data_IF_128822153828
#
_entry.id   IF_128822153828
#
_cell.length_a   1.000
_cell.length_b   1.000
_cell.length_c   1.000
_cell.angle_alpha   90.00
_cell.angle_beta   90.00
_cell.angle_gamma   90.00
#
_symmetry.space_group_name_H-M   'P 1'
#
loop_
_entity.id
_entity.type
_entity.pdbx_description
1 polymer ?
#
# COMPACT_ATOMS: atom_id res chain seq x y z
N UNK A 1 -1.89 8.45 -9.67
CA UNK A 1 -3.63 8.26 -8.79
C UNK A 1 -2.64 7.59 -7.96
N UNK A 2 -3.71 7.68 -6.76
CA UNK A 2 -3.36 7.27 -5.42
C UNK A 2 -4.71 7.28 -5.01
N UNK A 3 -5.18 6.81 -3.38
CA UNK A 3 -6.07 6.40 -2.77
C UNK A 3 -5.94 6.42 -1.78
N UNK A 4 -5.86 7.59 -0.59
CA UNK A 4 -5.63 7.87 1.10
C UNK A 4 -6.39 6.94 1.94
N UNK A 5 -7.10 5.99 1.91
CA UNK A 5 -7.88 5.94 2.70
C UNK A 5 -7.23 5.25 4.43
N UNK A 6 -7.48 6.12 5.46
CA UNK A 6 -7.44 5.34 6.99
C UNK A 6 -8.18 4.60 7.71
N UNK A 7 -7.65 2.90 7.99
CA UNK A 7 -8.44 2.60 8.54
C UNK A 7 -8.57 2.49 9.81
N UNK A 8 -9.49 1.89 10.75
CA UNK A 8 -9.34 2.04 12.58
C UNK A 8 -10.30 0.79 12.74
N UNK A 9 -9.88 -0.17 12.87
CA UNK A 9 -10.87 -1.48 13.54
C UNK A 9 -10.64 -1.52 14.95
N UNK A 10 -9.47 -1.56 15.63
CA UNK A 10 -9.25 -1.20 16.76
C UNK A 10 -9.11 0.39 17.78
N UNK A 11 -8.96 0.35 18.70
CA UNK A 11 -8.81 1.87 19.61
C UNK A 11 -7.72 1.94 19.05
N UNK A 12 -6.09 1.62 18.75
CA UNK A 12 -4.97 1.40 18.48
C UNK A 12 -4.30 0.99 17.70
N UNK A 13 -3.38 1.26 16.49
CA UNK A 13 -2.88 0.67 15.21
C UNK A 13 -2.17 -0.20 15.87
N UNK A 14 -1.50 -0.55 16.34
CA UNK A 14 -0.97 -1.74 17.45
C UNK A 14 -1.44 -3.11 17.55
N UNK A 15 -3.09 -2.86 17.88
CA UNK A 15 -3.84 -4.03 17.93
C UNK A 15 -4.47 -4.95 17.11
N UNK A 16 -3.96 -3.91 15.82
CA UNK A 16 -4.05 -4.55 14.50
C UNK A 16 -3.51 -5.49 13.92
N UNK A 17 -3.53 -6.85 13.54
CA UNK A 17 -2.95 -7.46 12.10
C UNK A 17 -2.79 -7.01 10.70
N UNK A 18 -1.76 -7.42 10.28
CA UNK A 18 -1.66 -7.03 8.74
C UNK A 18 -1.29 -8.13 8.06
N UNK A 19 -1.42 -8.03 6.89
CA UNK A 19 -1.08 -8.78 5.45
C UNK A 19 -1.13 -8.26 4.68
N UNK A 20 0.06 -8.45 3.84
CA UNK A 20 0.57 -7.33 2.50
C UNK A 20 0.87 -8.73 1.61
N UNK A 21 0.40 -7.57 -0.03
CA UNK A 21 0.99 -9.06 -1.23
C UNK A 21 2.74 -8.99 -1.39
N UNK A 22 2.95 -9.94 -1.75
CA UNK A 22 4.58 -10.50 -1.90
C UNK A 22 5.09 -8.85 -2.38
N UNK A 23 5.78 -8.38 -2.18
CA UNK A 23 6.26 -7.15 -2.64
C UNK A 23 7.89 -6.51 -1.99
N UNK A 24 8.14 -5.71 -2.96
CA UNK A 24 9.64 -5.00 -2.35
C UNK A 24 9.20 -4.08 -1.76
N UNK A 25 10.11 -3.08 -1.04
CA UNK A 25 9.93 -1.88 -0.33
C UNK A 25 10.91 -1.03 -0.85
N UNK A 26 10.35 0.23 -1.83
CA UNK A 26 11.34 1.27 -1.96
C UNK A 26 12.06 1.98 -1.31
N UNK A 27 13.27 1.92 -1.19
CA UNK A 27 13.90 2.55 -0.72
C UNK A 27 14.13 3.57 -1.02
N UNK A 28 14.18 5.06 0.28
CA UNK A 28 13.88 6.44 0.16
C UNK A 28 15.09 7.15 0.78
N UNK A 29 15.85 8.08 0.40
CA UNK A 29 16.48 9.27 1.52
C UNK A 29 15.84 9.62 2.82
N UNK A 30 16.73 10.62 3.77
CA UNK A 30 15.93 12.00 4.35
C UNK A 30 14.87 12.36 4.18
N UNK A 31 14.88 12.35 2.40
CA UNK A 31 13.84 13.41 1.98
C UNK A 31 12.34 12.55 1.73
N UNK A 32 12.84 11.42 2.10
CA UNK A 32 11.64 10.80 1.56
C UNK A 32 11.59 10.86 -0.30
N UNK A 33 12.92 10.91 -0.63
CA UNK A 33 12.76 10.60 -2.15
C UNK A 33 13.34 9.17 -2.69
N UNK A 34 12.45 8.87 -3.69
CA UNK A 34 13.47 7.20 -4.05
C UNK A 34 14.69 6.99 -4.50
N UNK A 35 15.65 6.44 -3.42
CA UNK A 35 17.01 6.02 -4.40
C UNK A 35 16.72 5.35 -5.31
N UNK A 36 16.32 5.30 -5.88
CA UNK A 36 15.78 3.99 -7.18
C UNK A 36 16.29 2.35 -6.67
N UNK A 37 16.28 1.89 -5.49
CA UNK A 37 16.61 1.04 -4.76
C UNK A 37 15.28 0.19 -4.43
N UNK A 38 15.18 -0.97 -4.20
CA UNK A 38 14.27 -1.61 -3.81
C UNK A 38 14.80 -2.99 -3.05
N UNK A 39 14.70 -3.12 -1.63
CA UNK A 39 14.61 -4.47 -0.99
C UNK A 39 13.28 -5.43 -0.44
N UNK A 40 13.69 -6.69 -0.62
CA UNK A 40 13.05 -7.14 -0.22
C UNK A 40 11.74 -7.46 0.85
N UNK A 41 10.79 -7.08 0.84
CA UNK A 41 9.84 -7.35 2.45
C UNK A 41 9.07 -8.23 2.87
N UNK A 42 9.28 -8.89 3.55
CA UNK A 42 8.64 -10.36 3.70
C UNK A 42 7.65 -10.12 5.56
N UNK A 43 8.05 -9.15 5.95
CA UNK A 43 7.32 -9.30 7.44
C UNK A 43 5.99 -9.12 7.84
N UNK A 44 5.17 -8.74 6.63
CA UNK A 44 3.88 -8.80 6.42
C UNK A 44 3.41 -9.90 5.54
N UNK A 45 4.42 -10.65 4.69
CA UNK A 45 3.77 -11.93 3.94
C UNK A 45 2.86 -13.14 4.30
N UNK A 46 2.80 -12.98 5.76
CA UNK A 46 1.60 -13.39 6.67
C UNK A 46 1.16 -12.53 7.21
N UNK A 47 0.23 -13.18 8.01
CA UNK A 47 -0.31 -12.03 8.64
C UNK A 47 0.27 -12.19 9.90
N UNK A 48 0.45 -10.74 10.49
CA UNK A 48 1.66 -10.28 11.60
C UNK A 48 1.15 -9.35 12.31
N UNK A 49 1.42 -9.11 13.73
CA UNK A 49 0.82 -8.11 14.66
C UNK A 49 1.59 -6.52 13.98
N UNK A 50 1.00 -5.31 13.99
CA UNK A 50 1.02 -3.71 13.59
C UNK A 50 1.89 -3.29 14.70
N UNK A 51 2.38 -3.56 15.62
CA UNK A 51 2.68 -3.32 17.15
C UNK A 51 4.17 -3.19 16.96
N UNK A 52 5.29 -2.13 17.22
CA UNK A 52 5.98 -1.27 17.36
C UNK A 52 6.37 -1.57 15.90
N UNK A 53 5.56 -1.24 14.70
CA UNK A 53 6.12 -1.40 13.28
C UNK A 53 5.52 0.09 12.78
N UNK A 54 6.63 0.61 12.54
CA UNK A 54 6.78 2.10 12.08
C UNK A 54 6.62 1.94 10.32
N UNK A 55 5.72 2.73 9.58
CA UNK A 55 5.74 2.37 8.50
C UNK A 55 5.47 3.82 7.58
N UNK A 56 5.72 4.02 6.82
CA UNK A 56 5.85 5.34 5.75
C UNK A 56 6.50 4.86 4.52
N UNK A 57 5.93 4.33 3.71
CA UNK A 57 7.06 3.08 2.78
C UNK A 57 5.81 2.88 1.84
N UNK A 58 6.32 2.69 0.43
CA UNK A 58 6.25 2.78 -0.79
C UNK A 58 6.42 1.21 -1.07
N UNK A 59 5.79 0.37 -1.76
CA UNK A 59 5.75 -1.31 -1.92
C UNK A 59 5.40 -1.74 -3.52
N UNK A 60 6.31 -2.10 -4.14
CA UNK A 60 6.12 -2.33 -5.49
C UNK A 60 5.73 -3.62 -5.40
N UNK A 61 4.49 -4.14 -5.83
CA UNK A 61 4.02 -5.56 -6.11
C UNK A 61 4.72 -6.35 -7.08
N UNK A 62 5.27 -7.84 -6.41
CA UNK A 62 6.04 -8.60 -7.76
C UNK A 62 4.85 -9.40 -7.88
N UNK A 63 3.81 -9.11 -8.76
CA UNK A 63 2.75 -9.82 -9.13
C UNK A 63 1.88 -9.22 -10.06
N UNK A 64 2.54 -9.26 -11.08
CA UNK A 64 1.89 -7.66 -11.82
C UNK A 64 1.02 -8.00 -12.58
N UNK A 65 0.15 -9.65 -12.82
CA UNK A 65 -0.86 -9.71 -13.57
C UNK A 65 -2.04 -9.72 -13.21
N UNK A 66 -2.09 -10.07 -11.60
CA UNK A 66 -3.38 -10.24 -10.42
C UNK A 66 -3.62 -9.04 -9.89
N UNK A 67 -4.89 -8.99 -9.18
CA UNK A 67 -5.26 -8.48 -8.31
C UNK A 67 -4.98 -9.36 -7.19
N UNK A 68 -3.98 -8.13 -6.12
CA UNK A 68 -3.25 -8.32 -4.70
C UNK A 68 -4.64 -7.72 -3.78
N UNK A 69 -4.27 -8.06 -2.63
CA UNK A 69 -5.04 -7.60 -1.35
C UNK A 69 -4.21 -7.30 -0.38
N UNK A 70 -4.96 -5.96 0.61
CA UNK A 70 -3.56 -5.65 2.13
C UNK A 70 -4.80 -5.96 2.41
N UNK A 71 -4.70 -6.58 4.07
CA UNK A 71 -5.76 -6.74 5.00
C UNK A 71 -5.24 -6.34 6.19
N UNK A 72 -6.05 -6.07 6.73
CA UNK A 72 -6.23 -5.39 8.69
C UNK A 72 -7.31 -6.47 9.03
N UNK A 73 -7.41 -6.68 10.17
CA UNK A 73 -8.04 -7.70 11.22
C UNK A 73 -7.73 -6.62 12.46
N UNK A 74 -9.07 -6.68 13.58
CA UNK A 74 -8.71 -6.47 14.77
C UNK A 74 -10.04 -6.57 15.10
N UNK A 75 -10.57 -6.83 16.95
CA UNK A 75 -11.22 -6.85 17.59
C UNK A 75 -12.73 -7.56 16.67
N UNK A 76 -12.08 -8.84 15.71
CA UNK A 76 -13.29 -9.33 15.30
C UNK A 76 -13.60 -9.03 14.19
N UNK A 77 -12.71 -8.36 13.07
CA UNK A 77 -13.43 -7.60 12.62
C UNK A 77 -11.92 -7.26 11.53
N UNK A 78 -13.17 -7.56 9.79
CA UNK A 78 -11.53 -7.21 8.83
C UNK A 78 -12.13 -6.39 7.95
N UNK A 79 -10.97 -5.88 7.23
CA UNK A 79 -11.00 -4.84 5.90
C UNK A 79 -9.89 -5.37 5.07
N UNK A 80 -10.06 -5.83 3.80
CA UNK A 80 -9.26 -5.86 3.15
C UNK A 80 -9.30 -4.86 1.48
N UNK A 81 -8.24 -4.47 1.52
CA UNK A 81 -8.41 -2.98 0.21
C UNK A 81 -7.88 -4.36 -1.14
N UNK A 82 -8.71 -4.08 -2.23
CA UNK A 82 -7.65 -4.99 -3.19
C UNK A 82 -7.98 -4.07 -4.64
N UNK A 83 -6.98 -4.34 -5.19
CA UNK A 83 -6.36 -3.86 -6.41
C UNK A 83 -5.90 -4.48 -7.53
N UNK A 84 -5.99 -3.91 -9.03
CA UNK A 84 -5.19 -4.96 -9.71
C UNK A 84 -4.08 -4.56 -9.94
N UNK A 85 -2.54 -5.16 -9.95
CA UNK A 85 -1.45 -5.43 -10.14
C UNK A 85 -1.00 -4.45 -11.31
N UNK A 86 -1.84 -4.44 -12.44
CA UNK A 86 -1.57 -4.11 -13.61
C UNK A 86 -2.37 -2.38 -13.53
N UNK A 87 -2.87 -2.61 -12.75
CA UNK A 87 -3.25 -1.15 -12.78
C UNK A 87 -2.69 -0.16 -11.94
N UNK A 88 -2.41 -0.31 -10.28
CA UNK A 88 -1.68 -0.11 -8.96
C UNK A 88 -0.54 -1.41 -9.01
N UNK A 89 0.56 -0.92 -9.71
CA UNK A 89 1.88 -1.69 -9.14
C UNK A 89 2.52 -1.21 -8.19
N UNK A 90 1.87 -0.24 -7.29
CA UNK A 90 2.62 0.29 -6.43
C UNK A 90 1.62 0.32 -5.22
N UNK A 91 1.80 0.26 -3.80
CA UNK A 91 1.08 0.72 -2.48
C UNK A 91 1.50 1.45 -2.07
N UNK A 92 1.15 2.36 -0.76
CA UNK A 92 1.92 3.08 0.14
C UNK A 92 0.84 2.09 1.33
N UNK A 93 1.90 1.99 2.56
CA UNK A 93 1.49 1.59 3.66
C UNK A 93 1.74 2.91 4.90
N UNK A 94 1.04 3.66 5.55
CA UNK A 94 1.57 4.33 6.56
C UNK A 94 0.61 4.19 7.91
N UNK A 95 1.35 4.38 8.86
CA UNK A 95 1.10 3.74 10.48
C UNK A 95 1.53 5.25 11.24
N UNK A 96 0.27 6.24 11.04
CA UNK A 96 1.26 7.27 12.18
C UNK A 96 1.53 7.22 13.28
N UNK A 97 2.17 8.83 13.63
CA UNK A 97 2.97 8.31 15.44
C UNK A 97 1.90 8.32 16.05
N UNK A 98 0.26 8.97 15.52
CA UNK A 98 -0.41 8.88 16.66
C UNK A 98 -1.05 7.72 17.02
N UNK A 99 -0.94 6.60 16.10
CA UNK A 99 -1.72 5.32 15.87
C UNK A 99 -2.71 5.07 16.14
N UNK A 100 -3.28 5.73 15.63
CA UNK A 100 -4.94 5.64 15.97
C UNK A 100 -5.77 5.15 14.45
N UNK A 101 -4.60 4.93 13.75
CA UNK A 101 -5.66 3.98 12.09
C UNK A 101 -4.15 3.78 11.73
N UNK A 102 -4.39 3.31 10.42
CA UNK A 102 -3.63 2.48 9.26
C UNK A 102 -3.90 3.24 8.05
N UNK A 103 -3.37 3.41 7.00
CA UNK A 103 -3.94 3.56 5.59
C UNK A 103 -2.92 2.35 4.47
N UNK A 104 -4.17 2.57 4.36
CA UNK A 104 -3.52 1.14 2.74
C UNK A 104 -4.33 1.67 1.42
N UNK A 105 -3.18 2.10 0.48
CA UNK A 105 -3.25 2.69 -0.59
C UNK A 105 -2.71 2.08 -1.61
N UNK A 106 -3.89 1.67 -2.44
CA UNK A 106 -3.31 1.47 -4.18
C UNK A 106 -2.88 2.41 -4.50
N UNK A 107 -1.63 2.66 -5.66
CA UNK A 107 -0.34 3.65 -6.00
C UNK A 107 -0.55 3.40 -7.73
N UNK A 108 -0.63 4.02 -8.22
CA UNK A 108 -0.52 3.77 -10.43
C UNK A 108 0.62 3.96 -10.37
N UNK A 109 1.64 4.60 -9.58
CA UNK A 109 3.00 5.03 -9.68
C UNK A 109 3.76 4.57 -8.36
N UNK A 110 5.21 4.77 -8.28
CA UNK A 110 5.96 4.93 -7.58
C UNK A 110 5.82 6.60 -7.33
N UNK A 111 6.40 6.80 -5.87
CA UNK A 111 6.63 7.95 -4.86
C UNK A 111 7.99 8.72 -6.23
N UNK A 112 7.70 9.64 -6.21
CA UNK A 112 8.34 10.87 -7.41
C UNK A 112 8.08 10.54 -8.91
N UNK A 113 7.05 9.78 -9.05
CA UNK A 113 7.06 9.45 -10.53
C UNK A 113 7.43 9.94 -11.33
N UNK A 114 7.40 11.32 -11.62
CA UNK A 114 7.93 12.47 -12.90
C UNK A 114 9.18 12.07 -12.69
N UNK A 115 10.10 11.97 -11.96
CA UNK A 115 11.45 11.91 -12.12
C UNK A 115 12.18 10.21 -12.38
N UNK A 116 11.22 9.42 -11.87
CA UNK A 116 11.97 8.07 -11.90
C UNK A 116 11.21 7.49 -13.46
N UNK A 117 10.13 8.09 -13.35
CA UNK A 117 9.54 7.30 -14.46
C UNK A 117 8.86 5.67 -13.90
N UNK A 118 8.89 5.23 -12.93
CA UNK A 118 8.29 4.10 -12.22
C UNK A 118 6.69 4.48 -12.47
N UNK A 119 5.99 3.68 -13.15
CA UNK A 119 4.41 3.05 -13.47
C UNK A 119 3.86 4.67 -13.79
N UNK A 120 4.76 5.63 -14.34
CA UNK A 120 4.35 6.28 -14.44
C UNK A 120 3.30 6.50 -16.23
N UNK A 121 2.10 6.91 -15.49
CA UNK A 121 0.95 7.07 -16.77
C UNK A 121 1.21 8.18 -17.54
N UNK A 122 1.17 8.46 -18.85
CA UNK A 122 1.08 9.97 -19.73
C UNK A 122 -0.43 9.19 -20.19
N UNK A 123 -1.01 10.32 -20.35
CA UNK A 123 -2.33 10.75 -21.51
C UNK A 123 -2.50 11.60 -22.55
N UNK A 124 -2.51 11.19 -23.44
CA UNK A 124 -2.77 12.30 -24.77
C UNK A 124 -3.81 12.80 -24.65
N UNK A 125 -3.84 13.74 -25.31
CA UNK A 125 -5.33 14.86 -25.04
C UNK A 125 -6.63 13.65 -25.74
N UNK A 126 -7.25 13.61 -24.87
CA UNK A 126 -8.85 12.78 -25.32
C UNK A 126 -8.73 11.38 -24.60
N UNK A 127 -7.50 11.09 -24.27
CA UNK A 127 -7.22 9.86 -23.34
C UNK A 127 -8.08 9.47 -21.85
N UNK A 128 -8.05 7.82 -22.23
CA UNK A 128 -8.59 8.05 -20.66
C UNK A 128 -7.70 6.90 -19.53
N UNK A 129 -7.72 7.18 -18.19
CA UNK A 129 -7.69 6.27 -17.66
C UNK A 129 -8.25 5.61 -16.85
N UNK A 130 -9.04 4.00 -16.53
CA UNK A 130 -9.62 3.81 -15.80
C UNK A 130 -9.02 2.48 -14.67
N UNK A 131 -9.84 2.75 -13.66
CA UNK A 131 -9.33 1.61 -12.10
C UNK A 131 -9.86 1.16 -11.23
N UNK A 132 -10.13 0.54 -11.15
CA UNK A 132 -11.03 0.45 -9.65
C UNK A 132 -10.04 -0.50 -8.78
N UNK A 133 -10.80 0.25 -7.38
CA UNK A 133 -10.16 -0.42 -6.46
C UNK A 133 -11.53 -1.05 -5.56
N UNK A 134 -10.76 -1.76 -4.70
CA UNK A 134 -12.50 -2.77 -3.85
C UNK A 134 -12.17 -2.80 -2.39
N UNK A 135 -12.84 -2.88 -1.71
CA UNK A 135 -13.02 -2.22 -0.50
C UNK A 135 -13.80 -3.91 -0.14
N UNK A 136 -13.36 -4.96 0.92
CA UNK A 136 -14.57 -5.77 1.40
C UNK A 136 -14.22 -5.95 2.96
N UNK A 137 -15.02 -5.58 3.86
CA UNK A 137 -15.38 -5.17 4.83
C UNK A 137 -16.34 -6.93 5.72
N UNK A 138 -15.75 -7.07 6.24
CA UNK A 138 -16.53 -8.14 7.70
C UNK A 138 -16.36 -7.96 9.04
N UNK A 139 -17.68 -7.30 9.82
CA UNK A 139 -17.91 -6.63 10.59
C UNK A 139 -18.50 -7.13 11.86
#
# INVERSE_FOLDING_TARGET
FGWHPYFRLAKHADLHAMQLPACKMVLIDERMIPTGERTQYNAFSKKNPVAGTALDNCFATEKPGGQYRMTLEADGRRIAVKASATRFPYFQVFTPPHRESIALEPMSCNVDAFNNGDGLIALDPGKEWKAQIAIEARM
#
